data_IF_156733257172
#
_entry.id   IF_156733257172
#
_cell.length_a   1.000
_cell.length_b   1.000
_cell.length_c   1.000
_cell.angle_alpha   90.00
_cell.angle_beta   90.00
_cell.angle_gamma   90.00
#
_symmetry.space_group_name_H-M   'P 1'
#
loop_
_entity.id
_entity.type
_entity.pdbx_description
1 polymer ?
#
# COMPACT_ATOMS: atom_id res chain seq x y z
N UNK A 1 20.03 -14.94 -6.78
CA UNK A 1 19.51 -15.77 -6.83
C UNK A 1 18.44 -15.94 -5.43
N UNK A 2 17.03 -16.16 -5.88
CA UNK A 2 15.95 -15.70 -5.09
C UNK A 2 14.48 -16.37 -5.39
N UNK A 3 14.22 -16.88 -4.33
CA UNK A 3 13.07 -18.24 -4.26
C UNK A 3 11.87 -17.51 -4.27
N UNK A 4 10.80 -17.48 -4.60
CA UNK A 4 9.55 -16.77 -4.75
C UNK A 4 8.64 -17.96 -4.62
N UNK A 5 7.78 -18.35 -3.56
CA UNK A 5 6.49 -18.52 -3.70
C UNK A 5 5.59 -18.12 -4.17
N UNK A 6 5.21 -18.72 -5.36
CA UNK A 6 3.85 -18.05 -6.46
C UNK A 6 3.56 -19.70 -6.38
N UNK A 7 2.07 -19.80 -5.64
CA UNK A 7 0.99 -20.70 -5.48
C UNK A 7 0.50 -20.86 -6.70
N UNK A 8 0.65 -21.74 -8.14
CA UNK A 8 -0.63 -22.37 -9.17
C UNK A 8 -1.61 -23.27 -7.68
N UNK A 9 -2.70 -23.40 -7.74
CA UNK A 9 -3.53 -24.81 -7.44
C UNK A 9 -2.76 -25.69 -8.00
N UNK A 10 -2.90 -26.97 -6.69
CA UNK A 10 -2.54 -28.30 -6.79
C UNK A 10 -1.75 -29.26 -6.03
N UNK A 11 -1.60 -29.51 -4.26
CA UNK A 11 -0.90 -30.70 -4.22
C UNK A 11 0.61 -31.26 -4.31
N UNK A 12 1.61 -30.03 -4.26
CA UNK A 12 2.78 -30.80 -3.82
C UNK A 12 3.99 -29.62 -3.55
N UNK A 13 3.88 -29.91 -1.96
CA UNK A 13 4.71 -28.16 -1.17
C UNK A 13 6.47 -28.25 -1.98
N UNK A 14 6.42 -27.77 -2.96
CA UNK A 14 7.73 -27.64 -3.65
C UNK A 14 8.09 -25.70 -3.49
N UNK A 15 9.12 -25.09 -3.22
CA UNK A 15 9.04 -24.10 -3.22
C UNK A 15 9.92 -24.06 -4.83
N UNK A 16 9.07 -22.85 -6.25
CA UNK A 16 9.77 -22.58 -7.35
C UNK A 16 10.94 -21.31 -7.33
N UNK A 17 11.90 -22.02 -7.78
CA UNK A 17 12.80 -21.22 -8.48
C UNK A 17 12.87 -19.89 -9.73
N UNK A 18 12.16 -18.94 -9.29
CA UNK A 18 12.00 -18.46 -10.56
C UNK A 18 13.65 -17.18 -11.00
N UNK A 19 13.77 -16.73 -11.99
CA UNK A 19 14.59 -16.03 -12.37
C UNK A 19 13.95 -15.12 -12.86
N UNK A 20 14.10 -13.63 -12.35
CA UNK A 20 13.48 -12.50 -13.08
C UNK A 20 14.63 -11.53 -13.04
N UNK A 21 14.27 -10.98 -14.37
CA UNK A 21 14.93 -9.95 -14.74
C UNK A 21 14.41 -8.35 -14.50
N UNK A 22 14.91 -7.93 -13.50
CA UNK A 22 14.36 -6.56 -12.44
C UNK A 22 15.73 -5.90 -12.51
N UNK A 23 14.92 -4.52 -13.20
CA UNK A 23 15.88 -3.41 -13.53
C UNK A 23 16.67 -2.88 -11.91
N UNK A 24 18.40 -2.83 -12.20
CA UNK A 24 18.98 -2.33 -10.63
C UNK A 24 18.08 -1.29 -9.91
N UNK A 25 17.69 -0.12 -10.58
CA UNK A 25 16.84 0.68 -9.98
C UNK A 25 15.88 -0.22 -8.39
N UNK A 26 15.44 -0.69 -9.18
CA UNK A 26 14.10 -1.40 -8.93
C UNK A 26 14.94 -2.45 -7.61
N UNK A 27 15.69 -2.96 -8.00
CA UNK A 27 16.62 -4.00 -7.20
C UNK A 27 17.07 -3.51 -5.90
N UNK A 28 17.35 -2.41 -6.47
CA UNK A 28 18.07 -1.22 -5.67
C UNK A 28 17.14 -0.70 -4.01
N UNK A 29 16.09 0.12 -4.77
CA UNK A 29 15.04 0.51 -3.85
C UNK A 29 14.48 -1.07 -3.09
N UNK A 30 14.15 -2.20 -3.45
CA UNK A 30 13.69 -3.35 -2.53
C UNK A 30 14.75 -3.67 -1.63
N UNK A 31 16.15 -3.61 -1.75
CA UNK A 31 17.05 -3.57 -1.01
C UNK A 31 17.15 -2.88 0.14
N UNK A 32 17.21 -1.53 0.14
CA UNK A 32 17.14 -0.93 0.62
C UNK A 32 15.70 -1.06 1.47
N UNK A 33 14.70 -0.90 1.33
CA UNK A 33 13.07 -1.94 1.99
C UNK A 33 13.30 -3.01 2.47
N UNK A 34 14.10 -3.45 2.12
CA UNK A 34 14.26 -4.98 2.98
C UNK A 34 15.52 -4.71 3.96
N UNK A 35 16.28 -4.00 4.25
CA UNK A 35 17.20 -3.90 5.10
C UNK A 35 16.00 -2.54 6.35
N UNK A 36 15.47 -1.75 5.99
CA UNK A 36 14.70 -0.73 6.62
C UNK A 36 13.36 -1.78 7.49
N UNK A 37 12.85 -2.81 7.14
CA UNK A 37 12.29 -3.56 7.56
C UNK A 37 12.59 -4.86 8.56
N UNK A 38 13.60 -4.99 7.92
CA UNK A 38 14.54 -6.07 8.81
C UNK A 38 13.96 -7.26 7.96
N UNK A 39 13.85 -7.23 6.55
CA UNK A 39 13.39 -9.06 6.36
C UNK A 39 14.27 -9.52 5.57
N UNK A 40 14.03 -10.58 4.77
CA UNK A 40 15.22 -11.15 3.90
C UNK A 40 14.65 -10.58 2.55
N UNK A 41 15.09 -10.49 1.69
CA UNK A 41 14.79 -9.65 0.38
C UNK A 41 14.32 -10.70 -0.54
N UNK A 42 14.25 -12.20 -0.26
CA UNK A 42 12.95 -13.06 -0.41
C UNK A 42 11.54 -13.44 -0.05
N UNK A 43 11.62 -12.42 1.33
CA UNK A 43 10.42 -12.66 1.91
C UNK A 43 9.51 -11.41 1.51
N UNK A 44 10.55 -9.94 1.33
CA UNK A 44 10.31 -8.68 0.77
C UNK A 44 9.68 -8.81 -0.66
N UNK A 45 10.21 -9.33 -1.95
CA UNK A 45 9.64 -9.77 -3.53
C UNK A 45 8.46 -10.36 -3.00
N UNK A 46 8.90 -11.72 -1.78
CA UNK A 46 7.58 -12.51 -2.08
C UNK A 46 5.70 -11.60 -1.70
N UNK A 47 6.61 -10.82 -0.64
CA UNK A 47 5.33 -9.91 0.11
C UNK A 47 5.05 -8.92 -1.33
N UNK A 48 5.42 -8.14 -1.97
CA UNK A 48 4.87 -7.35 -2.84
C UNK A 48 4.58 -7.84 -3.85
N UNK A 49 4.40 -9.18 -4.74
CA UNK A 49 4.50 -9.94 -5.31
C UNK A 49 2.46 -10.50 -4.85
N UNK A 50 2.75 -10.32 -3.34
CA UNK A 50 1.21 -10.53 -3.02
C UNK A 50 0.26 -9.55 -2.94
N UNK A 51 1.26 -8.33 -2.70
CA UNK A 51 0.46 -6.80 -2.60
C UNK A 51 -0.43 -6.60 -3.44
N UNK A 52 0.52 -7.02 -4.87
CA UNK A 52 0.70 -6.41 -6.50
C UNK A 52 -0.65 -7.17 -7.06
N UNK A 53 -0.59 -8.67 -6.16
CA UNK A 53 -1.74 -9.06 -7.20
C UNK A 53 -3.27 -9.42 -6.37
N UNK A 54 -3.20 -8.89 -5.42
CA UNK A 54 -4.06 -8.59 -4.63
C UNK A 54 -4.82 -6.95 -4.55
N UNK A 55 -4.14 -5.70 -4.94
CA UNK A 55 -4.31 -4.70 -5.29
C UNK A 55 -4.61 -4.51 -6.74
N UNK A 56 -4.74 -5.95 -7.89
CA UNK A 56 -5.27 -5.46 -9.10
C UNK A 56 -6.95 -5.98 -8.83
N UNK A 57 -7.19 -6.83 -7.36
CA UNK A 57 -8.24 -6.90 -7.60
C UNK A 57 -9.20 -5.89 -6.72
N UNK A 58 -8.59 -5.03 -5.83
CA UNK A 58 -9.05 -3.77 -5.12
C UNK A 58 -10.00 -3.24 -6.53
N UNK A 59 -11.01 -3.22 -6.22
CA UNK A 59 -12.17 -2.13 -6.78
C UNK A 59 -11.70 -0.77 -6.29
N UNK A 60 -11.49 0.11 -6.44
CA UNK A 60 -11.22 1.57 -6.22
C UNK A 60 -12.01 1.81 -4.90
N UNK A 61 -11.39 2.13 -3.67
CA UNK A 61 -12.80 1.91 -2.68
C UNK A 61 -13.18 3.71 -3.18
N UNK A 62 -14.17 3.46 -3.57
CA UNK A 62 -14.96 4.91 -3.42
C UNK A 62 -14.89 5.56 -2.52
N UNK A 63 -14.13 6.81 -2.29
CA UNK A 63 -13.99 7.57 -1.18
C UNK A 63 -15.13 7.71 -0.62
N UNK A 64 -15.08 7.86 0.89
CA UNK A 64 -16.23 8.17 1.56
C UNK A 64 -16.78 9.42 0.77
N UNK A 65 -18.19 9.53 0.69
CA UNK A 65 -19.37 10.17 0.69
C UNK A 65 -18.71 11.48 1.37
N UNK A 66 -18.35 13.33 0.86
CA UNK A 66 -18.32 13.92 1.63
C UNK A 66 -19.11 14.02 2.58
N UNK A 67 -18.75 14.37 3.46
CA UNK A 67 -19.70 14.54 5.24
C UNK A 67 -20.29 15.78 4.67
N UNK A 68 -21.53 15.61 4.44
CA UNK A 68 -22.53 17.21 4.08
C UNK A 68 -22.65 17.47 6.05
N UNK A 69 -22.27 18.24 5.88
CA UNK A 69 -22.41 19.17 6.91
C UNK A 69 -24.56 19.84 7.42
N UNK A 70 -25.21 19.65 8.19
CA UNK A 70 -26.29 19.99 8.50
C UNK A 70 -26.98 21.14 7.58
N UNK A 71 -27.86 21.29 6.28
CA UNK A 71 -28.19 22.11 5.80
C UNK A 71 -27.13 22.63 4.82
N UNK A 72 -26.05 21.78 4.37
CA UNK A 72 -25.43 21.69 2.68
C UNK A 72 -23.85 22.63 2.99
N UNK A 73 -24.01 22.95 4.72
CA UNK A 73 -23.10 24.53 4.81
C UNK A 73 -21.82 24.01 4.67
N UNK A 74 -20.89 24.86 3.57
CA UNK A 74 -19.88 24.77 3.28
C UNK A 74 -18.89 25.81 3.76
N UNK A 75 -18.13 25.49 5.01
CA UNK A 75 -17.73 26.55 5.68
C UNK A 75 -16.45 27.38 4.81
N UNK A 76 -16.48 28.52 4.64
CA UNK A 76 -15.44 29.54 4.75
C UNK A 76 -14.31 29.76 5.09
N UNK A 77 -13.10 30.04 4.78
CA UNK A 77 -11.70 30.41 5.94
C UNK A 77 -11.95 31.25 6.63
N UNK A 78 -12.99 32.31 6.69
CA UNK A 78 -13.50 33.07 7.36
C UNK A 78 -14.49 32.57 8.49
N UNK A 79 -15.18 31.83 8.50
CA UNK A 79 -16.31 30.59 9.27
C UNK A 79 -15.51 29.94 10.09
N UNK A 80 -13.98 29.15 9.52
CA UNK A 80 -13.02 28.50 10.36
C UNK A 80 -12.41 29.15 11.63
N UNK A 81 -11.81 30.48 11.00
CA UNK A 81 -10.85 31.12 11.81
C UNK A 81 -11.92 31.47 13.35
N UNK A 82 -12.85 32.18 12.66
CA UNK A 82 -13.93 32.82 13.81
C UNK A 82 -14.58 31.35 15.03
N UNK A 83 -14.93 30.46 14.57
CA UNK A 83 -14.93 29.52 15.17
C UNK A 83 -13.62 28.71 16.14
N UNK A 84 -12.53 29.02 15.70
CA UNK A 84 -11.07 29.11 16.42
C UNK A 84 -10.86 29.84 17.43
N UNK A 85 -11.40 31.33 16.98
CA UNK A 85 -11.24 32.64 17.85
C UNK A 85 -12.38 32.35 19.61
N UNK A 86 -13.38 31.44 18.79
CA UNK A 86 -14.39 31.26 19.76
C UNK A 86 -14.35 30.46 20.85
N UNK A 87 -13.48 29.22 20.16
CA UNK A 87 -12.97 28.26 21.37
C UNK A 87 -12.00 28.34 22.64
N UNK A 88 -11.10 29.49 21.98
CA UNK A 88 -10.10 30.59 22.79
C UNK A 88 -10.10 31.00 24.33
N UNK A 89 -11.92 31.09 24.26
CA UNK A 89 -12.30 31.90 25.50
C UNK A 89 -12.68 31.07 26.37
#
# INVERSE_FOLDING_TARGET
MLCIDIKPAFWNSGCVKTTLDLPDDLMREVKIRAVYEQKKLKDAIAEFIRRGMASSKARPVKAPKPVKLHGGFTPTTEDIEAAIAWGRD
#
